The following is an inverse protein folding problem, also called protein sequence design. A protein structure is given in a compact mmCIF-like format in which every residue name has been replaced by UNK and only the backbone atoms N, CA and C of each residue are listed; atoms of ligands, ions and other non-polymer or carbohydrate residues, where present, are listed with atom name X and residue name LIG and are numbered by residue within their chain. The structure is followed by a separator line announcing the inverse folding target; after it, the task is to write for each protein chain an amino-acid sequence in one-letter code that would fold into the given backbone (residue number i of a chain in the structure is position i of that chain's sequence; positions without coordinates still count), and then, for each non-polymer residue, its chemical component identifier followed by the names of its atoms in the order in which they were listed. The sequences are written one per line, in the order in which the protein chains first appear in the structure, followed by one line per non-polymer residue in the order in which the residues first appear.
data_IF_016558691952
#
_entry.id   IF_016558691952
#
_cell.length_a   1.000
_cell.length_b   1.000
_cell.length_c   1.000
_cell.angle_alpha   90.00
_cell.angle_beta   90.00
_cell.angle_gamma   90.00
#
_symmetry.space_group_name_H-M   'P 1'
#
loop_
_entity.id
_entity.type
_entity.pdbx_description
1 polymer ?
#
# COMPACT_ATOMS: atom_id res chain seq x y z
N UNK A 1 17.62 10.46 9.46
CA UNK A 1 16.53 10.77 10.12
C UNK A 1 16.37 11.91 11.70
N UNK A 2 15.70 12.52 11.52
CA UNK A 2 15.65 13.37 12.99
C UNK A 2 15.85 12.67 14.20
N UNK A 3 16.47 13.10 15.17
CA UNK A 3 16.58 12.39 16.19
C UNK A 3 15.39 12.67 17.03
N UNK A 4 14.62 13.52 17.31
CA UNK A 4 13.52 13.02 18.01
C UNK A 4 12.37 12.35 17.68
N UNK A 5 12.32 11.84 16.12
CA UNK A 5 11.70 10.82 15.61
C UNK A 5 12.38 9.80 15.70
N UNK A 6 13.53 9.42 15.60
CA UNK A 6 14.30 8.36 16.48
C UNK A 6 14.21 7.91 17.69
N UNK A 7 13.87 9.12 18.32
CA UNK A 7 13.48 8.79 19.45
C UNK A 7 12.34 7.86 20.07
N UNK A 8 11.53 8.75 19.33
CA UNK A 8 9.76 7.82 19.31
C UNK A 8 9.94 6.78 18.90
N UNK A 9 10.55 6.03 17.50
CA UNK A 9 10.36 5.01 17.35
C UNK A 9 10.97 3.73 18.05
N UNK A 10 12.44 4.17 18.43
CA UNK A 10 12.85 3.64 19.55
C UNK A 10 11.94 3.16 20.97
N UNK A 11 11.33 4.04 21.63
CA UNK A 11 10.15 4.33 22.52
C UNK A 11 9.04 3.40 22.09
N UNK A 12 8.79 3.32 20.83
CA UNK A 12 7.40 2.64 20.34
C UNK A 12 6.55 3.78 20.36
N UNK A 13 6.69 4.36 20.35
CA UNK A 13 5.45 5.83 20.60
C UNK A 13 5.03 6.73 19.15
N UNK A 14 5.04 5.76 18.36
CA UNK A 14 4.91 6.77 16.91
C UNK A 14 3.17 6.68 17.03
N UNK A 15 2.55 8.28 16.44
CA UNK A 15 1.23 8.39 15.94
C UNK A 15 1.14 7.82 14.37
N UNK A 16 0.60 8.35 13.16
CA UNK A 16 0.58 7.06 12.19
C UNK A 16 1.36 8.08 11.81
N UNK A 17 1.10 9.68 11.98
CA UNK A 17 2.17 10.19 10.84
C UNK A 17 3.41 10.22 10.85
N UNK A 18 4.01 10.09 11.85
CA UNK A 18 5.45 9.73 12.54
C UNK A 18 5.83 8.48 11.63
N UNK A 19 5.05 7.31 11.77
CA UNK A 19 4.87 6.34 11.28
C UNK A 19 5.74 6.10 9.73
N UNK A 20 4.50 7.01 9.09
CA UNK A 20 4.47 6.89 7.80
C UNK A 20 5.81 7.82 6.86
N UNK A 21 5.92 8.60 7.67
CA UNK A 21 7.67 9.62 7.84
C UNK A 21 8.96 8.22 8.08
N UNK A 22 8.67 7.43 9.39
CA UNK A 22 10.18 6.78 9.19
C UNK A 22 10.01 6.04 8.62
N UNK A 23 8.98 4.94 7.99
CA UNK A 23 9.20 4.07 7.01
C UNK A 23 9.68 5.10 5.72
N UNK A 24 8.93 5.76 4.95
CA UNK A 24 9.65 6.73 3.87
C UNK A 24 11.15 6.92 4.18
N UNK A 25 11.21 7.49 4.90
CA UNK A 25 12.54 7.54 5.40
C UNK A 25 13.78 6.49 4.90
N UNK A 26 13.41 5.72 5.80
CA UNK A 26 13.63 4.11 5.81
C UNK A 26 13.69 3.13 4.10
N UNK A 27 12.55 3.59 4.02
CA UNK A 27 12.61 2.79 2.47
C UNK A 27 13.86 3.35 1.17
N UNK A 28 14.02 5.11 1.68
CA UNK A 28 14.39 6.10 0.79
C UNK A 28 16.21 5.26 0.83
N UNK A 29 16.45 5.25 2.45
CA UNK A 29 17.99 5.06 2.75
C UNK A 29 18.63 3.84 2.51
N UNK A 30 17.28 2.39 2.63
CA UNK A 30 17.64 1.28 2.36
C UNK A 30 19.02 0.83 1.66
N UNK A 31 19.12 0.04 1.02
CA UNK A 31 19.77 -0.77 0.13
C UNK A 31 18.66 -1.80 -0.68
N UNK A 32 18.52 -1.02 -2.06
CA UNK A 32 17.71 -2.41 -2.48
C UNK A 32 18.26 -3.53 -3.54
N UNK A 33 17.26 -4.28 -3.61
CA UNK A 33 15.68 -4.80 -2.85
C UNK A 33 15.82 -5.18 -1.52
N UNK A 34 14.81 -4.01 -0.86
CA UNK A 34 13.86 -4.57 0.47
C UNK A 34 13.34 -5.83 0.53
N UNK A 35 13.34 -7.01 1.22
CA UNK A 35 12.88 -7.69 1.47
C UNK A 35 12.10 -8.19 2.59
N UNK A 36 10.94 -8.16 2.58
CA UNK A 36 9.86 -8.18 3.90
C UNK A 36 9.52 -9.55 3.75
N UNK A 37 9.46 -10.57 4.64
CA UNK A 37 8.59 -11.65 4.93
C UNK A 37 7.03 -11.02 5.16
N UNK A 38 6.37 -11.38 5.10
CA UNK A 38 4.52 -11.01 5.28
C UNK A 38 3.79 -12.41 5.32
N UNK A 39 2.99 -12.28 6.07
CA UNK A 39 2.02 -13.45 6.42
C UNK A 39 0.29 -12.92 5.80
N UNK A 40 -0.25 -13.49 5.86
CA UNK A 40 -1.89 -12.93 5.21
C UNK A 40 -2.66 -12.71 6.95
N UNK A 41 -3.83 -12.03 6.93
CA UNK A 41 -4.60 -11.57 8.35
C UNK A 41 -4.74 -12.64 9.25
N UNK A 42 -4.78 -14.15 9.17
CA UNK A 42 -4.44 -15.13 9.95
C UNK A 42 -3.21 -15.32 10.60
N UNK A 43 -2.20 -15.23 10.12
CA UNK A 43 -0.84 -15.26 10.57
C UNK A 43 -0.25 -16.16 9.61
N UNK A 44 -0.76 -16.91 8.79
CA UNK A 44 -0.02 -17.85 7.52
C UNK A 44 0.89 -17.00 6.69
N UNK A 45 1.88 -17.85 6.61
CA UNK A 45 2.73 -16.81 5.64
C UNK A 45 2.57 -17.10 4.24
N UNK A 46 2.90 -16.23 3.26
CA UNK A 46 2.73 -15.40 2.24
C UNK A 46 4.21 -15.42 1.53
N UNK A 47 4.20 -15.11 0.34
CA UNK A 47 5.25 -14.69 -0.23
C UNK A 47 6.08 -13.35 0.13
N UNK A 48 7.23 -13.72 0.32
CA UNK A 48 7.88 -12.48 0.82
C UNK A 48 7.48 -11.04 -0.49
N UNK A 49 7.45 -9.83 0.36
CA UNK A 49 7.41 -8.57 -0.43
C UNK A 49 8.66 -7.97 -0.39
N UNK A 50 8.63 -7.56 -1.99
CA UNK A 50 10.28 -7.51 -2.53
C UNK A 50 9.63 -6.28 -3.13
N UNK A 51 10.39 -5.22 -2.25
CA UNK A 51 10.60 -3.85 -2.59
C UNK A 51 11.62 -3.38 -3.51
N UNK A 52 11.38 -3.05 -4.66
CA UNK A 52 12.41 -2.26 -5.47
C UNK A 52 11.99 -1.06 -6.35
N UNK A 53 12.39 0.00 -6.66
CA UNK A 53 12.28 1.22 -7.05
C UNK A 53 13.65 1.71 -7.28
N UNK A 54 13.43 2.47 -8.62
CA UNK A 54 15.22 3.41 -9.50
C UNK A 54 14.68 4.78 -8.30
N UNK A 55 13.40 5.12 -8.45
CA UNK A 55 13.81 6.43 -7.53
C UNK A 55 12.19 6.83 -6.85
N UNK A 56 11.34 8.20 -6.84
CA UNK A 56 10.56 8.21 -5.63
C UNK A 56 10.05 9.48 -6.25
N UNK A 57 8.74 9.69 -6.31
CA UNK A 57 7.81 10.91 -6.44
C UNK A 57 6.56 11.01 -5.27
N UNK A 58 6.36 12.52 -5.06
CA UNK A 58 5.11 12.81 -4.06
C UNK A 58 4.12 12.99 -5.13
N UNK A 59 3.03 11.96 -5.24
CA UNK A 59 1.55 12.11 -5.53
C UNK A 59 0.85 13.35 -5.43
N UNK A 60 0.89 14.37 -6.36
CA UNK A 60 0.33 15.88 -5.39
C UNK A 60 -1.12 15.61 -5.77
N UNK A 61 -2.02 16.83 -4.86
CA UNK A 61 -3.46 17.34 -5.52
C UNK A 61 -3.78 17.28 -6.42
N UNK A 62 -2.65 18.08 -6.94
CA UNK A 62 -2.91 18.57 -8.32
C UNK A 62 -2.30 17.74 -9.71
N UNK A 63 -1.39 16.74 -9.37
CA UNK A 63 -0.66 15.82 -10.06
C UNK A 63 -1.00 14.58 -9.73
N UNK A 64 -1.93 14.19 -9.77
CA UNK A 64 -2.17 12.48 -9.60
C UNK A 64 -1.20 11.43 -10.53
N UNK A 65 -0.39 11.84 -11.39
CA UNK A 65 -0.15 11.04 -12.26
C UNK A 65 1.33 11.02 -12.65
N UNK A 66 2.30 10.22 -11.99
CA UNK A 66 3.29 10.00 -12.21
C UNK A 66 4.22 10.43 -14.09
N UNK A 67 3.35 9.79 -15.08
CA UNK A 67 2.81 9.93 -16.37
C UNK A 67 3.73 8.35 -16.86
N UNK A 68 3.58 8.10 -18.08
CA UNK A 68 4.23 7.10 -18.75
C UNK A 68 5.54 6.58 -18.22
N UNK A 69 5.69 5.68 -18.13
CA UNK A 69 7.79 4.84 -17.89
C UNK A 69 8.22 5.02 -16.57
N UNK A 70 7.02 5.23 -15.50
CA UNK A 70 7.16 5.47 -14.62
C UNK A 70 6.70 4.21 -13.45
N UNK A 71 7.11 3.10 -13.82
CA UNK A 71 6.60 1.61 -13.37
C UNK A 71 7.38 0.82 -12.42
N UNK A 72 8.80 1.66 -12.45
CA UNK A 72 9.84 1.36 -11.08
C UNK A 72 10.04 2.76 -10.28
N UNK A 73 8.68 3.75 -10.43
CA UNK A 73 8.63 4.63 -9.13
C UNK A 73 7.93 4.13 -8.08
N UNK A 74 8.76 4.41 -7.11
CA UNK A 74 7.65 4.56 -5.92
C UNK A 74 6.92 6.16 -5.85
N UNK A 75 5.60 5.89 -5.63
CA UNK A 75 4.64 7.00 -5.19
C UNK A 75 4.28 7.14 -3.69
N UNK A 76 4.68 8.39 -2.89
CA UNK A 76 4.21 8.60 -1.77
C UNK A 76 3.03 9.35 -2.23
N UNK A 77 1.57 8.57 -1.25
CA UNK A 77 0.57 9.68 -1.40
C UNK A 77 0.62 10.43 -0.42
N UNK A 78 -0.45 11.67 -1.18
CA UNK A 78 -0.03 13.28 -0.65
C UNK A 78 -1.01 12.87 1.19
N UNK A 79 -0.67 14.05 1.66
CA UNK A 79 -1.71 13.89 3.12
C UNK A 79 -3.61 13.60 2.58
N UNK A 80 -3.87 13.04 3.35
CA UNK A 80 -5.42 12.67 3.20
C UNK A 80 -5.92 12.09 1.76
N UNK A 81 -5.09 11.70 1.41
CA UNK A 81 -5.19 10.37 -0.09
C UNK A 81 -6.15 9.53 0.56
N UNK A 82 -6.93 9.02 0.26
CA UNK A 82 -8.05 8.45 1.08
C UNK A 82 -7.76 6.99 1.37
N UNK A 83 -6.23 6.36 1.54
CA UNK A 83 -6.07 4.54 1.66
C UNK A 83 -4.72 4.28 1.22
N UNK A 84 -4.05 4.72 0.34
CA UNK A 84 -3.12 4.10 0.74
C UNK A 84 -1.74 5.11 0.63
N UNK A 85 -0.08 4.63 1.03
CA UNK A 85 0.21 5.69 1.63
C UNK A 85 1.44 5.85 0.55
N UNK A 86 1.46 4.49 0.14
CA UNK A 86 2.73 4.65 -1.28
C UNK A 86 2.02 3.26 -2.31
N UNK A 87 2.61 3.20 -3.38
CA UNK A 87 2.77 2.32 -4.71
C UNK A 87 3.86 2.30 -5.45
N UNK A 88 4.15 0.99 -5.73
CA UNK A 88 5.15 0.71 -6.61
C UNK A 88 5.21 -0.06 -7.37
N UNK A 89 4.78 0.21 -8.39
CA UNK A 89 4.04 -0.72 -9.80
C UNK A 89 2.63 -1.02 -9.38
N UNK A 90 2.34 -2.31 -8.99
CA UNK A 90 1.12 -2.92 -9.17
C UNK A 90 0.86 -3.02 -7.51
N UNK A 91 1.70 -3.03 -6.49
CA UNK A 91 1.56 -3.20 -5.16
C UNK A 91 1.78 -2.02 -5.07
N UNK A 92 -0.15 -1.88 -3.65
CA UNK A 92 -0.32 -0.53 -3.19
C UNK A 92 0.12 -0.81 -2.03
N UNK A 93 0.19 -0.24 -1.09
CA UNK A 93 0.97 -0.20 0.37
C UNK A 93 0.42 0.63 1.00
N UNK A 94 -0.46 0.20 2.54
CA UNK A 94 -1.03 1.05 3.51
C UNK A 94 -0.31 1.07 5.08
N UNK A 95 0.39 1.95 5.71
CA UNK A 95 1.08 1.97 6.98
C UNK A 95 -0.02 2.24 7.96
N UNK A 96 0.36 1.76 8.81
CA UNK A 96 -0.70 2.12 10.22
C UNK A 96 0.16 1.58 11.76
N UNK A 97 0.20 2.28 12.69
CA UNK A 97 0.24 2.00 13.74
C UNK A 97 -0.74 1.10 14.72
N UNK A 98 -1.91 0.81 13.84
CA UNK A 98 -2.71 0.25 14.51
C UNK A 98 -2.71 -1.64 14.31
N UNK A 99 -3.52 -2.40 14.47
CA UNK A 99 -3.22 -3.28 13.91
C UNK A 99 -4.72 -4.06 12.89
N UNK A 100 -4.28 -4.64 11.63
CA UNK A 100 -5.08 -4.26 10.35
C UNK A 100 -6.40 -4.42 10.50
N UNK A 101 -7.33 -5.53 11.56
CA UNK A 101 -8.67 -4.80 11.91
C UNK A 101 -9.43 -4.05 12.25
N UNK A 102 -8.46 -3.24 13.09
CA UNK A 102 -8.72 -2.34 13.71
C UNK A 102 -9.09 -0.73 12.67
N UNK A 103 -7.91 -1.39 12.03
CA UNK A 103 -7.91 0.11 10.92
C UNK A 103 -8.84 -0.31 9.64
N UNK A 104 -9.31 -1.68 9.23
CA UNK A 104 -10.12 -1.98 8.25
C UNK A 104 -11.38 -1.70 8.77
N UNK A 105 -11.62 -0.54 8.95
CA UNK A 105 -12.95 0.07 9.86
C UNK A 105 -13.69 1.31 8.69
N UNK A 106 -14.64 1.12 8.87
CA UNK A 106 -14.99 2.56 8.45
C UNK A 106 -14.67 3.76 6.43
N UNK A 107 -14.01 4.54 7.15
CA UNK A 107 -13.17 4.81 5.60
C UNK A 107 -12.11 3.89 5.16
N UNK A 108 -11.11 3.17 6.46
CA UNK A 108 -10.12 2.33 6.06
C UNK A 108 -10.46 0.82 5.28
N UNK A 109 -11.63 0.38 5.37
CA UNK A 109 -11.92 -1.21 4.95
C UNK A 109 -11.52 -1.19 3.27
N UNK A 110 -10.85 -1.79 2.83
CA UNK A 110 -9.93 -2.25 1.61
C UNK A 110 -11.75 -2.72 0.66
N UNK A 111 -12.43 -3.33 1.04
CA UNK A 111 -13.55 -3.36 0.00
C UNK A 111 -13.99 -2.21 -0.96
N UNK A 112 -13.79 -1.04 0.64
CA UNK A 112 -14.81 0.38 -0.40
C UNK A 112 -13.28 1.06 -1.70
N UNK A 113 -12.36 0.49 -1.67
CA UNK A 113 -11.20 0.89 -2.78
C UNK A 113 -12.00 0.80 -3.68
N UNK A 114 -12.56 -0.84 -3.98
CA UNK A 114 -12.80 -1.52 -4.95
C UNK A 114 -14.17 -0.73 -5.10
N UNK A 115 -15.28 -0.08 -4.59
CA UNK A 115 -16.06 0.13 -4.56
C UNK A 115 -16.83 1.22 -5.91
N UNK A 116 -17.73 1.16 -6.73
CA UNK A 116 -18.05 2.35 -7.59
C UNK A 116 -19.52 2.86 -6.87
N UNK A 117 -20.14 4.39 -6.81
CA UNK A 117 -18.78 5.60 -7.62
C UNK A 117 -17.88 5.75 -6.34
N UNK A 118 -16.41 6.20 -7.08
CA UNK A 118 -15.46 6.88 -6.03
C UNK A 118 -15.76 8.34 -6.32
N UNK A 119 -15.78 8.70 -4.66
CA UNK A 119 -15.68 10.02 -4.83
C UNK A 119 -14.05 10.45 -4.35
N UNK A 120 -14.23 11.37 -4.91
CA UNK A 120 -12.47 11.87 -4.50
C UNK A 120 -12.53 12.85 -3.41
N UNK A 121 -11.04 13.18 -3.13
CA UNK A 121 -10.72 14.46 -2.01
C UNK A 121 -11.69 15.66 -2.53
N UNK A 122 -11.44 16.34 -3.57
CA UNK A 122 -12.19 17.43 -3.96
C UNK A 122 -13.82 17.34 -3.72
N UNK A 123 -14.56 15.85 -3.67
CA UNK A 123 -15.60 15.86 -3.80
C UNK A 123 -16.22 15.16 -5.39
N UNK A 124 -15.38 15.35 -6.47
CA UNK A 124 -15.64 14.74 -7.21
C UNK A 124 -16.39 13.33 -7.25
N UNK A 125 -17.39 12.88 -8.31
CA UNK A 125 -17.61 11.34 -8.00
C UNK A 125 -17.90 11.09 -9.29
N UNK A 126 -16.37 10.01 -9.42
CA UNK A 126 -16.12 8.99 -10.77
C UNK A 126 -17.24 8.27 -10.35
N UNK A 127 -18.15 8.43 -11.52
CA UNK A 127 -19.67 7.43 -11.53
C UNK A 127 -19.16 6.01 -11.97
N UNK A 128 -18.18 5.48 -12.58
CA UNK A 128 -17.84 4.34 -13.05
C UNK A 128 -16.77 4.50 -13.05
N UNK A 129 -15.79 4.20 -12.08
CA UNK A 129 -14.32 4.19 -11.55
C UNK A 129 -14.45 3.68 -9.86
N UNK A 130 -14.19 2.70 -9.52
CA UNK A 130 -13.30 2.81 -8.12
C UNK A 130 -11.50 3.60 -7.45
N UNK A 131 -11.47 3.62 -6.51
CA UNK A 131 -10.32 4.34 -6.15
C UNK A 131 -9.28 3.39 -6.57
N UNK A 132 -8.96 2.11 -6.91
CA UNK A 132 -7.61 1.23 -6.96
C UNK A 132 -7.55 1.54 -8.75
N UNK A 133 -8.76 1.42 -9.62
CA UNK A 133 -8.32 2.20 -11.06
C UNK A 133 -7.71 3.42 -11.11
N UNK A 134 -8.54 4.74 -10.49
CA UNK A 134 -8.00 5.79 -10.46
C UNK A 134 -6.02 5.88 -10.13
N UNK A 135 -6.27 5.12 -9.25
CA UNK A 135 -4.59 5.38 -8.59
C UNK A 135 -3.62 4.67 -9.82
N UNK A 136 -4.57 3.56 -10.42
CA UNK A 136 -3.37 2.72 -11.67
C UNK A 136 -3.36 3.37 -12.53
N UNK A 137 -4.51 3.87 -13.39
CA UNK A 137 -4.49 5.14 -14.62
C UNK A 137 -3.65 6.17 -14.52
N UNK A 138 -3.71 6.69 -13.01
CA UNK A 138 -3.02 7.81 -12.67
C UNK A 138 -1.49 7.53 -12.65
N UNK A 139 -0.89 6.32 -12.03
CA UNK A 139 0.33 6.17 -12.21
C UNK A 139 1.02 5.27 -13.54
N UNK A 140 0.16 4.63 -14.43
CA UNK A 140 0.81 4.09 -15.47
C UNK A 140 -0.29 4.08 -16.86
N UNK A 141 -1.05 5.33 -16.51
CA UNK A 141 -1.89 5.76 -18.16
C UNK A 141 -2.68 4.01 -17.95
N UNK A 142 -3.85 4.84 -18.72
CA UNK A 142 -4.53 3.45 -19.40
C UNK A 142 -6.02 3.31 -18.96
N UNK A 143 -6.94 2.56 -19.56
CA UNK A 143 -7.78 1.90 -18.46
C UNK A 143 -7.92 0.90 -17.86
N UNK A 144 -7.64 0.95 -16.67
CA UNK A 144 -7.82 -0.19 -15.70
C UNK A 144 -8.91 -0.51 -15.42
N UNK A 145 -9.36 -1.77 -15.08
CA UNK A 145 -10.61 -2.09 -14.45
C UNK A 145 -9.72 -2.93 -13.08
N UNK A 146 -10.27 -2.78 -11.80
CA UNK A 146 -10.35 -3.33 -10.70
C UNK A 146 -11.59 -3.80 -9.90
N UNK A 147 -11.39 -5.65 -9.56
CA UNK A 147 -12.61 -6.13 -8.47
C UNK A 147 -12.30 -7.10 -8.06
N UNK A 148 -13.15 -7.66 -6.54
CA UNK A 148 -12.75 -8.72 -5.15
C UNK A 148 -13.60 -9.41 -6.51
N UNK A 149 -12.98 -10.72 -6.71
CA UNK A 149 -13.74 -11.70 -7.07
C UNK A 149 -13.30 -12.81 -6.16
N UNK A 150 -14.41 -13.45 -5.26
CA UNK A 150 -14.08 -14.51 -4.46
C UNK A 150 -12.99 -14.42 -3.54
N UNK A 151 -12.95 -13.14 -2.86
CA UNK A 151 -11.56 -12.70 -2.18
C UNK A 151 -10.46 -12.25 -2.99
N UNK A 152 -10.36 -12.57 -4.00
CA UNK A 152 -9.31 -11.68 -4.97
C UNK A 152 -9.22 -11.12 -5.65
N UNK A 153 -8.05 -10.12 -5.86
CA UNK A 153 -8.10 -8.85 -6.43
C UNK A 153 -8.11 -9.12 -7.93
N UNK A 154 -8.94 -9.25 -9.24
CA UNK A 154 -8.82 -9.21 -10.18
C UNK A 154 -8.64 -7.69 -10.56
N UNK A 155 -7.43 -7.47 -11.30
CA UNK A 155 -6.93 -6.59 -11.75
C UNK A 155 -6.72 -6.53 -13.49
N UNK A 156 -7.53 -5.51 -14.21
CA UNK A 156 -7.25 -5.48 -15.60
C UNK A 156 -6.81 -4.18 -16.57
N UNK A 157 -6.52 -4.35 -17.73
CA UNK A 157 -5.87 -3.41 -18.36
C UNK A 157 -6.53 -3.45 -19.69
N UNK A 158 -7.13 -2.53 -19.99
CA UNK A 158 -7.69 -2.67 -21.99
C UNK A 158 -6.24 -2.13 -22.70
N UNK A 159 -6.37 -2.37 -23.44
CA UNK A 159 -5.05 -1.78 -24.42
C UNK A 159 -5.80 -0.62 -25.36
N UNK A 160 -5.73 0.92 -25.56
CA UNK A 160 -6.44 1.41 -26.33
C UNK A 160 -6.49 1.14 -27.94
N UNK A 161 -5.36 1.11 -28.41
CA UNK A 161 -5.02 0.71 -30.36
C UNK A 161 -5.79 -0.59 -30.54
N UNK A 162 -6.06 -1.73 -29.93
CA UNK A 162 -6.31 -3.48 -29.89
C UNK A 162 -7.53 -3.30 -29.38
N UNK A 163 -7.59 -2.47 -28.47
CA UNK A 163 -9.14 -2.83 -27.61
C UNK A 163 -8.71 -4.86 -26.67
N UNK A 164 -7.87 -5.10 -26.54
CA UNK A 164 -7.45 -6.38 -25.70
C UNK A 164 -7.12 -6.20 -24.14
N UNK A 165 -7.90 -6.85 -23.52
CA UNK A 165 -8.14 -7.08 -22.08
C UNK A 165 -7.14 -7.86 -21.47
N UNK A 166 -6.10 -7.54 -20.43
CA UNK A 166 -5.39 -8.14 -20.43
C UNK A 166 -5.15 -8.25 -18.84
N UNK A 167 -4.88 -9.57 -18.41
CA UNK A 167 -5.05 -9.43 -16.41
C UNK A 167 -3.47 -8.18 -16.47
N UNK A 168 -3.72 -7.24 -14.91
CA UNK A 168 -2.47 -6.72 -14.58
C UNK A 168 -1.82 -7.96 -13.84
N UNK A 169 -0.15 -8.05 -14.18
CA UNK A 169 0.10 -9.19 -13.22
C UNK A 169 1.05 -8.78 -11.71
N UNK A 170 0.66 -9.36 -10.47
CA UNK A 170 1.18 -8.79 -9.55
C UNK A 170 0.52 -7.96 -8.65
N UNK A 171 -0.48 -7.32 -8.97
CA UNK A 171 -1.37 -6.51 -8.21
C UNK A 171 -1.41 -6.72 -6.75
N UNK A 172 -1.21 -6.53 -5.67
CA UNK A 172 -1.71 -6.65 -4.33
C UNK A 172 -1.33 -5.60 -3.52
N UNK A 173 -2.21 -5.77 -2.44
CA UNK A 173 -2.60 -4.63 -1.03
C UNK A 173 -1.54 -5.49 -0.19
N UNK A 174 -0.57 -4.39 0.43
CA UNK A 174 0.42 -4.85 1.52
C UNK A 174 0.01 -3.81 2.71
N UNK A 175 -0.42 -4.38 3.86
CA UNK A 175 -0.33 -3.49 5.45
C UNK A 175 0.46 -3.71 6.07
N UNK A 176 1.11 -3.10 6.61
CA UNK A 176 2.28 -2.61 7.43
C UNK A 176 1.80 -2.20 8.57
N UNK A 177 2.23 -3.28 9.35
CA UNK A 177 2.11 -2.31 10.83
C UNK A 177 2.83 -1.91 11.70
N UNK A 178 3.41 -0.84 12.53
CA UNK A 178 4.28 0.40 12.25
C UNK A 178 4.31 0.25 14.30
N UNK A 179 3.97 -0.84 14.67
CA UNK A 179 3.42 -1.11 16.24
C UNK A 179 4.26 -2.14 16.38
N UNK A 180 4.84 -2.73 17.42
CA UNK A 180 5.40 -3.71 18.20
C UNK A 180 3.54 -4.20 19.13
N UNK A 181 2.98 -5.14 18.28
CA UNK A 181 1.52 -5.61 18.38
C UNK A 181 1.35 -6.94 18.39
N UNK A 182 0.81 -7.59 19.90
CA UNK A 182 -0.06 -9.17 19.37
C UNK A 182 -0.62 -9.12 18.37
N UNK A 183 -0.44 -9.35 17.10
CA UNK A 183 -1.82 -9.27 16.25
C UNK A 183 -2.89 -10.32 16.71
N UNK A 184 -4.08 -10.49 16.48
CA UNK A 184 -5.11 -11.67 16.45
C UNK A 184 -5.11 -11.86 15.05
N UNK A 185 -5.41 -13.30 15.41
CA UNK A 185 -5.78 -14.30 14.46
C UNK A 185 -7.26 -13.72 13.66
N UNK A 186 -7.40 -13.46 12.22
CA UNK A 186 -8.56 -12.85 11.97
C UNK A 186 -9.09 -14.56 10.46
N UNK A 187 -8.99 -15.65 10.60
CA UNK A 187 -9.54 -16.67 9.42
C UNK A 187 -10.46 -16.28 8.56
N UNK A 188 -11.72 -15.65 8.82
CA UNK A 188 -12.73 -15.65 8.13
C UNK A 188 -12.30 -14.28 7.36
N UNK A 189 -11.66 -13.04 7.70
CA UNK A 189 -11.05 -11.62 7.07
C UNK A 189 -9.77 -12.60 5.94
N UNK A 190 -9.08 -13.34 6.14
CA UNK A 190 -8.26 -13.61 5.52
C UNK A 190 -9.08 -14.82 4.03
N UNK A 191 -10.09 -14.97 4.52
CA UNK A 191 -10.89 -15.54 3.29
C UNK A 191 -11.17 -14.74 2.12
N UNK A 192 -11.89 -13.56 3.31
CA UNK A 192 -12.65 -12.22 2.49
C UNK A 192 -11.29 -11.67 1.24
N UNK A 193 -9.74 -11.26 2.05
CA UNK A 193 -8.95 -10.78 1.54
C UNK A 193 -7.84 -11.39 1.60
N UNK A 194 -7.85 -12.58 0.59
CA UNK A 194 -6.51 -13.63 -0.01
C UNK A 194 -5.30 -12.54 0.28
N UNK A 195 -5.54 -12.24 -0.51
CA UNK A 195 -4.61 -11.24 -1.40
C UNK A 195 -4.14 -9.84 -0.41
N UNK A 196 -4.52 -9.90 0.44
CA UNK A 196 -3.54 -8.82 1.46
C UNK A 196 -3.19 -9.58 2.15
N UNK A 197 -1.42 -9.06 1.70
CA UNK A 197 -0.15 -9.41 2.44
C UNK A 197 -0.03 -8.49 3.52
N UNK A 198 0.26 -8.84 4.82
CA UNK A 198 0.76 -8.29 5.84
C UNK A 198 2.21 -8.29 6.35
N UNK A 199 2.47 -7.30 6.85
CA UNK A 199 4.06 -7.42 7.27
C UNK A 199 4.02 -6.48 8.61
N UNK A 200 4.44 -7.24 9.66
CA UNK A 200 4.57 -7.45 11.22
C UNK A 200 5.72 -5.87 11.22
N UNK A 201 5.84 -5.09 12.65
CA UNK A 201 6.92 -4.25 13.26
C UNK A 201 7.91 -5.14 12.97
N UNK A 202 7.92 -6.13 13.66
CA UNK A 202 9.06 -7.29 14.01
C UNK A 202 10.06 -7.04 12.58
N UNK A 203 9.42 -7.69 11.29
CA UNK A 203 10.28 -7.75 10.27
C UNK A 203 10.86 -6.67 9.82
N UNK A 204 10.05 -5.17 10.27
CA UNK A 204 10.60 -4.05 9.78
C UNK A 204 11.57 -3.50 10.35
N UNK A 205 11.79 -4.14 11.81
CA UNK A 205 12.48 -3.50 12.89
C UNK A 205 14.31 -4.52 12.26
N UNK A 206 14.02 -5.63 11.79
CA UNK A 206 15.30 -6.39 11.66
C UNK A 206 15.54 -6.28 10.16
N UNK A 207 14.91 -5.39 9.05
CA UNK A 207 15.02 -5.41 8.07
C UNK A 207 15.47 -3.74 7.52
N UNK A 208 14.42 -3.04 8.02
CA UNK A 208 14.34 -1.54 7.61
C UNK A 208 15.14 -0.82 8.83
N UNK A 209 14.94 -1.14 10.12
CA UNK A 209 15.04 -0.18 11.09
C UNK A 209 16.45 -1.21 11.87
N UNK A 210 17.11 -2.00 11.42
CA UNK A 210 18.30 -2.81 11.81
C UNK A 210 19.51 -1.45 12.32
N UNK A 211 19.78 -1.21 11.71
CA UNK A 211 21.06 0.10 12.01
C UNK A 211 20.46 0.83 12.57
N UNK A 212 19.17 1.24 13.36
CA UNK A 212 18.27 2.36 14.29
C UNK A 212 18.47 1.54 15.70
N UNK A 213 18.39 0.46 16.07
CA UNK A 213 17.99 -0.38 17.10
C UNK A 213 19.20 -1.37 17.39
N UNK A 214 20.41 -1.22 16.61
CA UNK A 214 21.87 -1.67 17.03
C UNK A 214 22.24 -0.49 17.65
#
# INVERSE_FOLDING_TARGET
MPENLMRRLKANNLDGDDFEQVFFHALICASKPIVLTATNVDGKDMDSIVLKFDDYQVISRQKHSLGPGKEKFMARGYPNYPRFDFMIGPMFIQVSVSEFVDHNRNSGEIQKAFKRPYKDIFGNIHKDRNQIECYLDEMYSGNHTAEITEGKFVVTRKDPKTGQVDNVPGFRIVYICGRDIQQKRHPKLAVELEDVAHVSFKDLKDVLFANIFT
#
